data_IF_394643981254
#
_entry.id   IF_394643981254
#
_cell.length_a   1.000
_cell.length_b   1.000
_cell.length_c   1.000
_cell.angle_alpha   90.00
_cell.angle_beta   90.00
_cell.angle_gamma   90.00
#
_symmetry.space_group_name_H-M   'P 1'
#
loop_
_entity.id
_entity.type
_entity.pdbx_description
1 polymer ?
#
# COMPACT_ATOMS: atom_id res chain seq x y z
N UNK A 1 0.73 8.13 -8.27
CA UNK A 1 0.29 8.95 -6.94
C UNK A 1 -0.37 7.62 -6.36
N UNK A 2 0.25 7.60 -4.90
CA UNK A 2 -0.61 6.47 -4.26
C UNK A 2 -2.08 6.11 -3.77
N UNK A 3 -2.27 4.68 -4.07
CA UNK A 3 -3.78 4.63 -4.00
C UNK A 3 -4.32 4.53 -2.43
N UNK A 4 -5.24 5.25 -2.32
CA UNK A 4 -5.29 5.52 -0.44
C UNK A 4 -6.75 4.86 -0.51
N UNK A 5 -7.06 3.82 0.25
CA UNK A 5 -8.35 2.86 0.71
C UNK A 5 -8.45 3.14 1.95
N UNK A 6 -9.56 3.48 1.71
CA UNK A 6 -10.50 3.93 3.47
C UNK A 6 -11.71 2.76 3.51
N UNK A 7 -11.72 2.02 4.80
CA UNK A 7 -13.15 1.18 4.95
C UNK A 7 -13.26 2.03 6.07
N UNK A 8 -14.58 2.47 6.02
CA UNK A 8 -15.78 3.09 6.51
C UNK A 8 -16.63 2.11 7.50
N UNK A 9 -16.13 1.76 8.65
CA UNK A 9 -16.54 0.74 9.48
C UNK A 9 -17.80 0.71 10.30
N UNK A 10 -18.48 2.48 9.92
CA UNK A 10 -19.71 3.06 11.19
C UNK A 10 -20.83 2.63 10.77
N UNK A 11 -21.87 1.62 11.48
CA UNK A 11 -22.68 1.04 11.39
C UNK A 11 -23.83 1.93 10.60
N UNK A 12 -23.99 3.36 10.89
CA UNK A 12 -24.87 3.92 9.86
C UNK A 12 -23.83 5.44 10.34
N UNK A 13 -23.45 5.60 8.76
CA UNK A 13 -22.60 6.71 8.45
C UNK A 13 -23.63 7.89 8.39
N UNK A 14 -24.94 7.96 7.91
CA UNK A 14 -25.90 8.91 7.63
C UNK A 14 -26.38 9.43 9.02
N UNK A 15 -26.36 9.11 9.98
CA UNK A 15 -26.59 9.58 11.72
C UNK A 15 -25.14 10.28 11.98
N UNK A 16 -24.05 9.66 11.73
CA UNK A 16 -22.95 9.97 11.95
C UNK A 16 -22.73 11.61 11.87
N UNK A 17 -22.02 12.00 13.08
CA UNK A 17 -22.05 13.70 13.46
C UNK A 17 -20.09 13.97 13.37
N UNK A 18 -19.63 12.53 12.88
CA UNK A 18 -18.29 13.06 13.01
C UNK A 18 -17.62 12.04 12.19
N UNK A 19 -18.04 10.59 12.13
CA UNK A 19 -17.05 9.87 10.93
C UNK A 19 -17.59 10.77 9.57
N UNK A 20 -19.04 11.35 8.97
CA UNK A 20 -19.10 11.65 8.20
C UNK A 20 -18.31 13.24 7.46
N UNK A 21 -17.92 13.91 8.58
CA UNK A 21 -17.36 15.11 8.59
C UNK A 21 -15.70 14.64 8.23
N UNK A 22 -15.38 13.50 8.71
CA UNK A 22 -13.99 13.00 8.79
C UNK A 22 -13.81 12.67 7.44
N UNK A 23 -14.54 11.71 6.94
CA UNK A 23 -14.76 11.23 5.63
C UNK A 23 -14.72 12.27 4.06
N UNK A 24 -15.92 13.40 4.32
CA UNK A 24 -15.72 14.14 3.80
C UNK A 24 -14.66 15.08 3.34
N UNK A 25 -13.71 15.46 4.61
CA UNK A 25 -12.56 16.15 4.50
C UNK A 25 -11.55 15.50 4.15
N UNK A 26 -11.28 13.92 4.02
CA UNK A 26 -10.50 13.06 3.01
C UNK A 26 -10.56 13.28 1.77
N UNK A 27 -11.84 13.27 1.20
CA UNK A 27 -12.09 12.92 -0.07
C UNK A 27 -11.85 14.86 -0.91
N UNK A 28 -11.61 15.71 0.38
CA UNK A 28 -11.57 17.27 -0.57
C UNK A 28 -9.44 17.38 -0.38
N UNK A 29 -9.23 16.55 -0.02
CA UNK A 29 -7.53 16.75 0.66
C UNK A 29 -6.82 15.49 -0.20
N UNK A 30 -7.39 14.48 -0.61
CA UNK A 30 -6.70 13.31 -0.68
C UNK A 30 -7.26 13.06 -2.64
N UNK A 31 -6.05 12.97 -3.47
CA UNK A 31 -6.46 13.25 -4.85
C UNK A 31 -6.77 11.95 -5.30
N UNK A 32 -5.94 10.70 -4.73
CA UNK A 32 -6.36 9.45 -4.50
C UNK A 32 -6.67 8.56 -4.05
N UNK A 33 -7.89 8.81 -3.47
CA UNK A 33 -9.00 8.05 -2.47
C UNK A 33 -10.14 7.21 -2.86
N UNK A 34 -10.32 5.70 -2.48
CA UNK A 34 -11.20 5.19 -2.65
C UNK A 34 -12.04 5.10 -0.82
N UNK A 35 -13.36 5.63 -0.92
CA UNK A 35 -14.06 5.25 0.31
C UNK A 35 -15.07 4.01 0.25
N UNK A 36 -14.76 2.88 1.28
CA UNK A 36 -15.66 2.18 0.69
C UNK A 36 -16.44 2.16 2.45
N UNK A 37 -17.72 2.57 1.98
CA UNK A 37 -18.74 2.10 3.23
C UNK A 37 -19.79 0.70 3.48
N UNK A 38 -18.58 0.14 4.43
CA UNK A 38 -19.76 -1.42 4.99
C UNK A 38 -20.85 -1.27 5.30
N UNK A 39 -21.98 0.08 5.76
CA UNK A 39 -22.87 -0.18 5.83
C UNK A 39 -23.85 -0.05 4.48
N UNK A 40 -23.60 0.64 3.95
CA UNK A 40 -23.82 0.69 2.57
C UNK A 40 -23.86 -0.26 1.40
N UNK A 41 -22.62 -0.91 1.80
CA UNK A 41 -22.30 -1.95 1.32
C UNK A 41 -22.64 -3.75 1.01
N UNK A 42 -23.04 -3.85 2.87
CA UNK A 42 -23.23 -4.79 3.24
C UNK A 42 -24.28 -4.30 4.76
N UNK A 43 -25.71 -4.14 4.32
CA UNK A 43 -26.72 -3.74 5.03
C UNK A 43 -26.80 -5.04 6.03
N UNK A 44 -27.06 -6.58 5.52
CA UNK A 44 -26.98 -7.64 5.69
C UNK A 44 -26.02 -8.34 6.32
N UNK A 45 -25.01 -8.20 6.14
CA UNK A 45 -23.64 -8.48 6.79
C UNK A 45 -23.24 -9.54 5.77
N UNK A 46 -23.51 -9.73 3.90
CA UNK A 46 -22.96 -10.67 3.56
C UNK A 46 -21.83 -10.15 2.70
N UNK A 47 -20.28 -10.70 3.11
CA UNK A 47 -19.29 -9.27 2.69
C UNK A 47 -19.07 -10.07 0.97
N UNK A 48 -18.89 -9.18 0.17
CA UNK A 48 -18.06 -9.22 -0.87
C UNK A 48 -16.64 -9.97 -1.21
N UNK A 49 -16.33 -11.16 -0.45
CA UNK A 49 -14.61 -11.39 -0.61
C UNK A 49 -13.58 -11.00 -1.43
N UNK A 50 -14.65 -11.49 -2.38
CA UNK A 50 -13.67 -11.11 -3.98
C UNK A 50 -13.74 -9.20 -3.59
N UNK A 51 -14.24 -8.93 -4.08
CA UNK A 51 -14.53 -7.28 -4.29
C UNK A 51 -13.50 -6.39 -3.55
N UNK A 52 -13.78 -6.72 -1.82
CA UNK A 52 -13.12 -6.25 -1.08
C UNK A 52 -11.62 -6.26 -1.12
N UNK A 53 -10.76 -7.81 -1.64
CA UNK A 53 -9.63 -8.23 -1.65
C UNK A 53 -9.26 -7.32 -2.99
N UNK A 54 -9.84 -7.44 -3.80
CA UNK A 54 -9.32 -6.51 -5.11
C UNK A 54 -9.30 -4.92 -5.12
N UNK A 55 -10.16 -4.55 -3.68
CA UNK A 55 -9.92 -2.98 -3.54
C UNK A 55 -8.58 -2.92 -2.38
N UNK A 56 -8.38 -3.77 -2.09
CA UNK A 56 -6.38 -3.83 -0.89
C UNK A 56 -5.89 -4.17 -1.93
N UNK A 57 -6.03 -5.17 -3.19
CA UNK A 57 -4.73 -5.31 -3.95
C UNK A 57 -4.16 -3.93 -4.54
N UNK A 58 -5.28 -2.96 -5.08
CA UNK A 58 -4.84 -1.87 -5.50
C UNK A 58 -4.37 -0.82 -4.25
N UNK A 59 -4.77 -0.67 -3.35
CA UNK A 59 -4.22 0.31 -2.32
C UNK A 59 -2.46 0.38 -2.04
N UNK A 60 -2.11 1.04 -1.64
CA UNK A 60 -0.82 1.36 -0.82
C UNK A 60 -1.38 2.02 0.54
N UNK A 61 -2.08 2.15 0.69
CA UNK A 61 -1.76 2.76 2.24
C UNK A 61 -3.76 2.61 2.11
N UNK A 62 -3.82 1.57 3.78
CA UNK A 62 -5.16 0.92 3.72
C UNK A 62 -5.29 2.13 5.42
N UNK A 63 -6.66 2.40 5.42
CA UNK A 63 -7.05 3.23 6.52
C UNK A 63 -8.49 2.43 6.95
N UNK A 64 -8.53 1.94 8.22
CA UNK A 64 -9.96 1.25 8.58
C UNK A 64 -10.64 2.98 9.76
N UNK A 65 -11.45 3.41 9.07
CA UNK A 65 -12.08 4.33 9.90
C UNK A 65 -13.26 3.94 10.75
N UNK A 66 -13.77 4.09 11.72
CA UNK A 66 -14.61 3.67 12.58
C UNK A 66 -14.86 4.62 14.01
N UNK A 67 -16.18 4.68 14.45
CA UNK A 67 -16.62 4.93 15.99
C UNK A 67 -15.69 3.77 16.91
N UNK A 68 -15.55 4.30 17.93
CA UNK A 68 -14.62 2.98 18.99
C UNK A 68 -15.69 2.65 19.78
N UNK A 69 -16.67 1.71 19.72
CA UNK A 69 -17.49 1.02 20.35
C UNK A 69 -16.70 -0.27 21.43
N UNK A 70 -17.33 -0.29 22.72
CA UNK A 70 -17.05 -1.04 23.45
C UNK A 70 -15.84 -1.42 23.59
N UNK A 71 -14.65 -0.99 23.56
CA UNK A 71 -13.54 -1.05 23.56
C UNK A 71 -12.63 -1.58 22.30
N UNK A 72 -13.11 -1.51 20.83
CA UNK A 72 -13.09 -2.16 20.07
C UNK A 72 -13.44 -1.37 18.75
N UNK A 73 -13.66 -2.16 17.74
CA UNK A 73 -14.68 -1.71 16.14
C UNK A 73 -15.74 -2.25 15.99
N UNK A 74 -16.29 -1.61 15.03
CA UNK A 74 -18.13 -2.13 15.30
C UNK A 74 -18.52 -3.68 14.70
N UNK A 75 -19.39 -4.08 14.85
CA UNK A 75 -19.20 -5.60 14.46
C UNK A 75 -19.06 -5.78 13.06
N UNK A 76 -19.45 -4.64 12.31
CA UNK A 76 -19.36 -5.15 10.43
C UNK A 76 -18.03 -5.37 10.26
N UNK A 77 -17.55 -4.04 10.89
CA UNK A 77 -15.88 -4.29 10.68
C UNK A 77 -14.93 -5.52 10.93
N UNK A 78 -15.59 -5.32 12.36
CA UNK A 78 -14.92 -7.31 12.71
C UNK A 78 -15.23 -8.43 11.81
N UNK A 79 -16.22 -8.77 10.88
CA UNK A 79 -16.29 -9.53 10.49
C UNK A 79 -15.91 -9.61 9.29
N UNK A 80 -15.65 -7.71 8.28
CA UNK A 80 -15.26 -7.47 7.40
C UNK A 80 -13.61 -8.17 7.70
N UNK A 81 -13.24 -7.98 8.85
CA UNK A 81 -11.52 -8.19 9.23
C UNK A 81 -11.71 -9.83 8.95
N UNK A 82 -12.58 -10.38 9.50
CA UNK A 82 -12.48 -11.96 9.30
C UNK A 82 -12.62 -12.76 8.33
N UNK A 83 -13.38 -12.20 7.59
CA UNK A 83 -13.78 -12.37 6.18
C UNK A 83 -12.89 -12.50 5.41
N UNK A 84 -12.03 -11.00 4.87
CA UNK A 84 -11.94 -10.88 3.87
C UNK A 84 -10.03 -10.66 4.03
N UNK A 85 -9.93 -10.73 5.63
CA UNK A 85 -8.19 -11.76 5.79
C UNK A 85 -7.66 -12.70 5.64
N UNK A 86 -8.34 -13.62 4.71
CA UNK A 86 -8.22 -15.07 4.46
C UNK A 86 -6.68 -15.70 4.86
N UNK A 87 -6.81 -17.08 4.55
CA UNK A 87 -5.81 -17.76 4.52
C UNK A 87 -5.26 -17.89 2.66
N UNK A 88 -4.09 -17.59 2.43
CA UNK A 88 -3.02 -17.47 1.22
C UNK A 88 -3.88 -16.05 0.74
N UNK A 89 -4.64 -15.33 1.09
CA UNK A 89 -4.68 -13.88 1.13
C UNK A 89 -3.78 -12.94 1.51
N UNK A 90 -4.53 -12.82 2.78
CA UNK A 90 -3.44 -11.93 4.02
C UNK A 90 -2.14 -12.51 5.15
N UNK A 91 -2.55 -13.86 5.28
CA UNK A 91 -1.50 -14.40 5.76
C UNK A 91 -1.53 -16.23 5.45
N UNK A 92 -0.61 -16.65 5.85
CA UNK A 92 -0.45 -18.31 5.59
C UNK A 92 0.86 -18.15 4.15
N UNK A 93 1.09 -19.38 3.42
CA UNK A 93 2.10 -20.02 2.60
C UNK A 93 2.01 -18.78 1.28
N UNK A 94 0.85 -18.21 1.27
CA UNK A 94 0.51 -17.47 -0.06
C UNK A 94 0.18 -16.02 0.18
N UNK A 95 -0.07 -16.26 1.61
CA UNK A 95 -0.78 -14.87 1.94
C UNK A 95 0.03 -13.83 2.13
N UNK A 96 0.54 -12.86 0.75
CA UNK A 96 2.04 -11.96 1.08
C UNK A 96 1.15 -10.54 0.72
N UNK A 97 -0.23 -10.90 0.05
CA UNK A 97 -1.47 -9.37 -0.76
C UNK A 97 -1.52 -8.24 -0.09
N UNK A 98 -1.14 -8.26 1.67
CA UNK A 98 -0.74 -7.30 2.46
C UNK A 98 0.28 -6.60 2.35
N UNK A 99 1.04 -7.74 2.38
CA UNK A 99 2.67 -7.09 2.88
C UNK A 99 3.23 -6.12 2.30
N UNK A 100 3.98 -5.32 3.02
CA UNK A 100 4.17 -3.62 2.68
C UNK A 100 3.24 -3.11 2.03
N UNK A 101 2.17 -2.72 2.69
CA UNK A 101 1.29 -1.85 3.18
C UNK A 101 0.86 -1.50 4.32
N UNK A 102 0.87 0.22 3.94
CA UNK A 102 0.92 1.10 5.09
C UNK A 102 -0.53 1.01 5.39
N UNK A 103 -0.29 0.72 7.00
CA UNK A 103 -1.89 0.47 7.66
C UNK A 103 -2.26 1.16 8.36
N UNK A 104 -3.12 2.19 8.81
CA UNK A 104 -3.70 3.22 9.96
C UNK A 104 -4.80 3.21 10.31
N UNK A 105 -5.27 2.77 11.75
CA UNK A 105 -6.33 2.92 12.53
C UNK A 105 -6.88 4.20 12.80
N UNK A 106 -8.15 4.71 12.02
CA UNK A 106 -7.99 5.71 12.43
C UNK A 106 -9.89 6.06 13.40
N UNK A 107 -9.68 6.08 14.38
CA UNK A 107 -10.89 6.23 15.16
C UNK A 107 -11.31 7.27 15.91
N UNK A 108 -13.19 7.42 16.40
CA UNK A 108 -13.31 8.47 17.16
C UNK A 108 -14.01 7.93 18.00
N UNK A 109 -14.09 8.61 19.44
CA UNK A 109 -13.31 7.89 20.46
C UNK A 109 -14.79 9.15 21.67
N UNK A 110 -15.87 8.59 22.29
CA UNK A 110 -16.76 9.27 22.94
C UNK A 110 -16.24 9.83 24.11
N UNK A 111 -15.31 8.71 25.05
CA UNK A 111 -14.56 9.53 26.52
C UNK A 111 -13.91 10.72 26.50
N UNK A 112 -13.61 11.39 27.08
CA UNK A 112 -12.24 12.08 27.62
C UNK A 112 -10.73 11.47 27.60
N UNK A 113 -9.71 12.26 27.06
CA UNK A 113 -8.75 11.10 26.79
C UNK A 113 -8.52 11.29 28.47
N UNK A 114 -8.06 11.67 29.32
CA UNK A 114 -7.78 11.59 30.97
C UNK A 114 -8.32 10.75 31.54
N UNK A 115 -9.73 9.69 30.53
CA UNK A 115 -9.75 8.59 31.12
C UNK A 115 -9.44 7.34 30.69
N UNK A 116 -8.25 7.41 29.65
CA UNK A 116 -7.52 6.25 28.98
C UNK A 116 -6.39 6.28 29.57
N UNK A 117 -5.90 5.91 31.18
CA UNK A 117 -4.88 5.87 31.83
C UNK A 117 -4.73 4.93 32.78
N UNK A 118 -3.69 4.30 33.20
CA UNK A 118 -3.73 3.29 34.18
C UNK A 118 -4.60 3.39 35.53
N UNK A 119 -4.43 4.54 35.92
CA UNK A 119 -4.99 5.05 37.13
C UNK A 119 -6.54 5.88 36.79
N UNK A 120 -6.87 5.76 35.44
CA UNK A 120 -7.66 6.56 34.96
C UNK A 120 -9.30 5.54 34.68
N UNK A 121 -10.37 6.11 34.69
CA UNK A 121 -11.62 5.03 34.44
C UNK A 121 -11.51 3.91 34.06
N UNK A 122 -10.98 4.16 32.35
CA UNK A 122 -10.42 3.14 31.48
C UNK A 122 -9.44 1.61 31.56
N UNK A 123 -8.30 2.28 32.88
CA UNK A 123 -7.46 1.52 33.30
C UNK A 123 -6.67 1.26 31.89
N UNK A 124 -6.91 1.66 30.72
CA UNK A 124 -5.69 1.54 29.47
C UNK A 124 -5.60 2.44 28.59
N UNK A 125 -4.27 2.69 28.15
CA UNK A 125 -4.18 3.47 26.88
C UNK A 125 -4.95 2.94 25.85
N UNK A 126 -5.57 4.09 25.14
CA UNK A 126 -6.11 3.76 24.03
C UNK A 126 -4.91 2.72 23.08
N UNK A 127 -3.39 2.79 22.90
CA UNK A 127 -2.82 1.87 22.82
C UNK A 127 -2.93 0.40 22.73
N UNK A 128 -2.76 0.60 23.94
CA UNK A 128 -3.06 -1.23 24.85
C UNK A 128 -3.88 -1.87 24.58
N UNK A 129 -5.35 -0.96 24.35
CA UNK A 129 -6.80 -1.36 23.88
C UNK A 129 -6.60 -2.01 23.06
N UNK A 130 -5.74 -1.12 21.52
CA UNK A 130 -5.95 -1.15 20.19
C UNK A 130 -4.74 -2.57 19.13
N UNK A 131 -3.69 -2.79 20.63
CA UNK A 131 -2.98 -3.82 20.04
C UNK A 131 -3.32 -5.23 19.46
N UNK A 132 -4.66 -5.53 19.71
CA UNK A 132 -5.22 -7.22 18.28
C UNK A 132 -5.39 -6.47 17.39
N UNK A 133 -5.95 -5.35 16.76
CA UNK A 133 -5.68 -4.69 15.55
C UNK A 133 -4.06 -4.26 15.36
N UNK A 134 -2.97 -4.19 15.53
CA UNK A 134 -1.69 -4.02 15.67
C UNK A 134 -1.66 -5.21 15.63
N UNK A 135 -1.52 -6.40 16.01
CA UNK A 135 -1.12 -7.82 15.89
C UNK A 135 -1.90 -8.27 14.66
N UNK A 136 -2.70 -7.99 14.23
CA UNK A 136 -3.51 -8.33 13.00
C UNK A 136 -2.75 -7.87 11.90
N UNK A 137 -2.31 -6.63 11.99
CA UNK A 137 -1.76 -5.92 10.83
C UNK A 137 -0.09 -6.30 10.40
N UNK A 138 0.17 -6.69 11.64
CA UNK A 138 1.82 -7.81 11.80
C UNK A 138 1.25 -8.71 11.23
N UNK A 139 0.62 -9.76 11.43
CA UNK A 139 0.00 -10.70 11.15
C UNK A 139 0.23 -10.59 9.08
N UNK A 140 -0.75 -9.67 9.29
CA UNK A 140 -0.53 -10.22 7.38
C UNK A 140 0.38 -8.89 6.71
N UNK A 141 2.01 -8.96 7.49
CA UNK A 141 3.06 -8.14 7.08
C UNK A 141 2.80 -6.78 6.74
N UNK A 142 1.78 -5.92 6.94
CA UNK A 142 1.65 -4.79 6.93
C UNK A 142 2.32 -3.44 7.32
N UNK A 143 3.01 -2.47 7.30
CA UNK A 143 3.12 -1.61 8.12
C UNK A 143 2.39 -0.84 8.89
N UNK A 144 2.52 -1.54 10.17
CA UNK A 144 1.60 -0.64 11.13
C UNK A 144 2.01 0.81 10.97
N UNK A 145 0.77 2.04 11.35
CA UNK A 145 1.34 3.55 11.47
C UNK A 145 0.74 3.22 12.79
N UNK A 146 1.09 5.07 13.18
CA UNK A 146 0.64 5.64 14.57
C UNK A 146 -0.59 5.64 14.60
N UNK A 147 -1.56 5.02 15.01
CA UNK A 147 -3.09 5.53 15.14
C UNK A 147 -3.61 7.10 14.89
N UNK A 148 -4.35 7.35 14.62
CA UNK A 148 -5.11 8.82 14.66
C UNK A 148 -6.32 8.28 15.38
N UNK A 149 -6.31 8.57 16.31
CA UNK A 149 -7.71 8.80 17.45
C UNK A 149 -8.18 10.34 17.80
N UNK A 150 -9.34 10.74 18.02
CA UNK A 150 -9.68 11.70 18.86
C UNK A 150 -10.59 11.56 20.22
N UNK A 151 -10.54 12.05 20.96
CA UNK A 151 -11.28 11.87 22.26
C UNK A 151 -12.98 12.84 22.12
N UNK A 152 -13.63 12.67 22.91
CA UNK A 152 -14.95 13.63 23.38
C UNK A 152 -15.64 13.80 21.86
N UNK A 153 -16.16 13.00 21.00
CA UNK A 153 -16.54 12.58 19.94
C UNK A 153 -17.92 12.42 19.65
N UNK A 154 -18.98 12.37 20.92
CA UNK A 154 -19.85 11.83 21.03
C UNK A 154 -20.72 13.39 21.43
N UNK A 155 -21.80 13.46 20.37
CA UNK A 155 -22.80 14.54 20.91
C UNK A 155 -24.26 13.88 21.02
N UNK A 156 -24.28 14.27 22.17
CA UNK A 156 -25.55 14.39 22.53
C UNK A 156 -26.72 15.67 23.02
N UNK A 157 -27.83 16.05 22.42
CA UNK A 157 -27.89 17.17 22.72
C UNK A 157 -28.24 17.36 23.89
N UNK A 158 -27.59 18.47 24.55
CA UNK A 158 -28.05 18.90 26.10
C UNK A 158 -27.06 18.35 27.18
N UNK A 159 -26.57 17.52 26.70
CA UNK A 159 -25.75 16.45 27.60
C UNK A 159 -24.26 17.23 27.74
N UNK A 160 -23.28 16.59 26.50
CA UNK A 160 -21.71 16.67 26.81
C UNK A 160 -20.96 17.48 26.61
N UNK A 161 -21.65 18.23 24.39
CA UNK A 161 -20.61 18.55 23.95
C UNK A 161 -21.83 19.62 22.80
N UNK A 162 -21.70 20.22 22.41
CA UNK A 162 -22.27 21.14 21.50
C UNK A 162 -21.96 20.16 20.19
N UNK A 163 -22.46 20.26 19.09
CA UNK A 163 -22.11 20.13 17.77
C UNK A 163 -21.44 20.62 17.41
N UNK A 164 -21.18 21.55 17.20
CA UNK A 164 -20.35 22.46 16.07
C UNK A 164 -19.08 21.77 16.82
N UNK A 165 -18.91 21.89 17.89
CA UNK A 165 -17.49 21.71 18.56
C UNK A 165 -17.12 20.33 18.27
N UNK A 166 -17.82 19.26 18.23
CA UNK A 166 -17.85 17.98 17.88
C UNK A 166 -17.16 17.74 16.28
N UNK A 167 -17.77 18.42 15.57
CA UNK A 167 -17.62 19.01 14.50
C UNK A 167 -16.40 19.51 13.85
N UNK A 168 -15.95 20.51 14.83
CA UNK A 168 -14.67 21.25 14.61
C UNK A 168 -13.60 20.26 15.12
N UNK A 169 -13.77 19.22 16.14
CA UNK A 169 -12.80 18.41 16.39
C UNK A 169 -12.30 17.44 15.42
N UNK A 170 -13.69 17.00 14.49
CA UNK A 170 -13.85 16.39 13.56
C UNK A 170 -13.18 16.44 12.30
N UNK A 171 -13.29 17.75 11.92
CA UNK A 171 -12.12 18.31 10.86
C UNK A 171 -10.61 18.20 11.13
N UNK A 172 -10.66 18.52 12.51
CA UNK A 172 -8.93 18.78 12.94
C UNK A 172 -7.97 17.32 13.03
N UNK A 173 -9.66 16.19 13.26
CA UNK A 173 -9.29 14.97 13.24
C UNK A 173 -8.37 14.54 11.64
N UNK A 174 -9.36 15.27 10.86
CA UNK A 174 -9.24 14.40 9.26
C UNK A 174 -8.01 15.32 8.45
N UNK A 175 -7.60 16.90 9.06
CA UNK A 175 -6.30 17.26 8.84
C UNK A 175 -5.39 16.28 9.09
N UNK A 176 -5.25 16.21 10.25
CA UNK A 176 -4.05 15.28 11.11
C UNK A 176 -3.79 13.90 10.03
N UNK A 177 -5.57 13.36 9.90
CA UNK A 177 -5.11 12.07 9.29
C UNK A 177 -4.59 12.00 7.48
N UNK A 178 -4.84 13.20 7.01
CA UNK A 178 -4.42 13.57 5.90
C UNK A 178 -3.14 13.82 5.76
N UNK A 179 -2.53 14.67 6.50
CA UNK A 179 -1.32 14.96 6.85
C UNK A 179 -0.39 13.65 7.02
N UNK A 180 -0.91 12.29 7.45
CA UNK A 180 -0.28 11.24 8.00
C UNK A 180 0.09 10.37 6.46
N UNK A 181 -1.20 10.50 6.32
CA UNK A 181 -1.51 9.85 4.57
C UNK A 181 -0.62 10.82 3.37
N UNK A 182 -0.40 11.65 3.27
CA UNK A 182 0.24 12.29 2.71
C UNK A 182 1.78 12.24 3.15
N UNK A 183 2.15 12.19 4.49
CA UNK A 183 3.51 11.99 4.64
C UNK A 183 3.91 10.87 4.22
N UNK A 184 3.24 9.24 4.13
CA UNK A 184 3.22 8.15 3.32
C UNK A 184 3.33 7.77 2.02
N UNK A 185 2.45 8.18 1.21
CA UNK A 185 2.19 8.63 0.10
C UNK A 185 3.83 9.54 -0.38
N UNK A 186 4.31 10.81 0.13
CA UNK A 186 5.62 10.95 -0.53
C UNK A 186 6.51 10.91 0.05
N UNK A 187 6.75 9.60 0.90
CA UNK A 187 8.05 8.35 1.09
C UNK A 187 8.92 8.65 0.30
N UNK A 188 10.60 8.28 0.41
CA UNK A 188 11.42 7.60 -0.45
C UNK A 188 10.70 6.29 -1.16
N UNK A 189 10.69 5.64 -0.26
CA UNK A 189 9.97 4.15 -0.22
C UNK A 189 9.03 4.01 -1.17
N UNK A 190 8.12 4.51 -0.78
CA UNK A 190 6.75 4.98 -2.10
C UNK A 190 7.01 5.55 -3.28
N UNK A 191 7.61 7.27 -3.28
CA UNK A 191 8.50 7.19 -4.77
C UNK A 191 9.02 6.10 -5.22
N UNK A 192 9.88 5.37 -4.60
CA UNK A 192 11.07 4.53 -5.52
C UNK A 192 9.69 3.32 -6.16
N UNK A 193 8.80 3.11 -5.30
CA UNK A 193 8.03 1.53 -5.49
C UNK A 193 7.02 2.21 -6.77
N UNK A 194 6.71 3.26 -7.03
CA UNK A 194 5.72 3.51 -8.36
C UNK A 194 6.73 3.95 -9.41
N UNK A 195 8.13 4.33 -9.06
CA UNK A 195 8.99 4.41 -10.63
C UNK A 195 9.26 3.09 -10.53
N UNK A 196 9.25 2.09 -9.94
CA UNK A 196 9.70 0.48 -10.26
C UNK A 196 8.20 0.01 -10.97
N UNK A 197 7.16 0.43 -10.54
CA UNK A 197 6.25 0.11 -11.68
C UNK A 197 6.05 0.92 -12.63
N UNK A 198 6.39 1.93 -13.12
CA UNK A 198 6.66 2.46 -14.37
C UNK A 198 7.38 1.73 -15.00
N UNK A 199 8.72 1.60 -14.58
CA UNK A 199 10.07 1.11 -15.29
C UNK A 199 9.50 -0.25 -15.93
N UNK A 200 8.78 -1.27 -14.94
CA UNK A 200 8.06 -2.54 -15.60
C UNK A 200 7.21 -2.00 -16.85
N UNK A 201 6.34 -1.16 -16.30
CA UNK A 201 5.10 -0.89 -17.27
C UNK A 201 5.33 -0.06 -18.74
N UNK A 202 6.73 0.34 -18.61
CA UNK A 202 7.28 0.71 -19.97
C UNK A 202 8.24 -0.53 -20.56
N UNK A 203 8.83 -1.22 -19.74
CA UNK A 203 9.59 -2.47 -20.40
C UNK A 203 8.41 -2.90 -21.00
N UNK A 204 7.04 -4.06 -20.76
CA UNK A 204 6.41 -3.95 -21.52
C UNK A 204 6.06 -3.19 -22.67
N UNK A 205 5.84 -2.30 -22.88
CA UNK A 205 6.25 -1.73 -23.83
C UNK A 205 6.85 -1.86 -24.91
N UNK A 206 8.05 -2.33 -24.87
CA UNK A 206 9.67 -2.61 -25.05
C UNK A 206 9.63 -1.64 -26.57
N UNK A 207 10.07 -0.67 -25.98
CA UNK A 207 10.34 0.86 -26.88
C UNK A 207 11.65 0.48 -27.48
N UNK A 208 11.50 1.29 -28.65
CA UNK A 208 13.43 1.42 -29.65
C UNK A 208 14.01 2.14 -28.96
N UNK A 209 13.84 2.96 -28.42
CA UNK A 209 14.37 4.43 -27.58
C UNK A 209 14.80 3.76 -25.73
N UNK A 210 16.10 3.79 -25.90
CA UNK A 210 16.26 3.39 -24.53
C UNK A 210 16.10 4.51 -23.24
N UNK A 211 15.72 5.81 -23.90
CA UNK A 211 15.88 7.18 -23.10
C UNK A 211 14.97 7.27 -21.57
N UNK A 212 14.02 7.02 -22.03
CA UNK A 212 12.57 6.79 -20.72
C UNK A 212 13.48 5.46 -19.29
N UNK A 213 14.50 4.91 -20.13
CA UNK A 213 15.35 3.69 -18.92
C UNK A 213 16.48 4.56 -18.60
N UNK A 214 17.17 4.78 -19.41
CA UNK A 214 18.98 5.20 -19.02
C UNK A 214 18.80 6.53 -18.10
N UNK A 215 17.94 7.11 -18.13
CA UNK A 215 17.74 8.48 -17.63
C UNK A 215 17.39 8.06 -15.76
N UNK A 216 17.32 6.66 -15.23
CA UNK A 216 17.50 6.20 -14.04
C UNK A 216 18.62 5.33 -13.98
N UNK A 217 19.32 5.46 -14.72
CA UNK A 217 20.43 4.53 -14.85
C UNK A 217 21.91 5.12 -13.90
N UNK A 218 22.44 4.65 -12.71
CA UNK A 218 23.91 5.52 -12.59
C UNK A 218 24.98 5.05 -13.71
N UNK A 219 25.73 5.70 -13.72
CA UNK A 219 26.71 5.79 -14.59
C UNK A 219 27.93 4.61 -14.45
N UNK A 220 27.81 4.18 -12.93
CA UNK A 220 28.20 2.91 -12.47
C UNK A 220 27.67 2.09 -12.29
N UNK A 221 26.49 1.55 -12.58
CA UNK A 221 25.19 0.96 -13.04
C UNK A 221 26.16 -0.61 -12.96
N UNK A 222 25.73 -1.80 -12.40
CA UNK A 222 26.16 -3.05 -11.98
C UNK A 222 24.83 -3.83 -12.39
N UNK A 223 24.73 -4.57 -13.74
CA UNK A 223 23.62 -5.59 -14.22
C UNK A 223 24.45 -7.07 -13.91
N UNK A 224 23.32 -8.20 -13.46
CA UNK A 224 23.77 -8.85 -13.01
C UNK A 224 22.29 -10.30 -13.35
N UNK A 225 22.61 -10.33 -14.96
CA UNK A 225 21.68 -10.86 -15.40
C UNK A 225 21.76 -12.64 -15.33
N UNK A 226 20.61 -13.46 -15.66
CA UNK A 226 20.84 -15.06 -15.72
C UNK A 226 21.74 -15.45 -16.79
N UNK A 227 21.75 -14.33 -17.60
CA UNK A 227 22.69 -14.76 -19.26
C UNK A 227 24.12 -13.66 -18.86
N UNK A 228 24.46 -12.97 -17.99
CA UNK A 228 26.02 -12.58 -18.05
C UNK A 228 25.47 -10.98 -17.08
N UNK A 229 26.53 -10.74 -17.01
CA UNK A 229 27.37 -9.23 -16.46
C UNK A 229 27.08 -8.38 -17.18
N UNK A 230 26.52 -7.09 -16.68
CA UNK A 230 26.53 -5.82 -18.09
C UNK A 230 27.13 -4.53 -17.04
N UNK A 231 27.90 -3.65 -17.12
CA UNK A 231 27.98 -2.27 -17.19
C UNK A 231 27.83 -1.43 -17.37
N UNK A 232 27.57 -0.05 -17.04
CA UNK A 232 27.28 1.15 -17.33
C UNK A 232 25.69 1.15 -18.20
N UNK A 233 25.38 1.99 -18.34
CA UNK A 233 24.58 2.64 -19.59
C UNK A 233 24.57 1.47 -21.12
N UNK A 234 25.48 1.80 -21.10
CA UNK A 234 26.00 0.77 -22.72
C UNK A 234 25.91 -0.31 -22.29
N UNK A 235 26.33 -0.87 -21.43
CA UNK A 235 25.66 -2.67 -21.02
C UNK A 235 24.62 -2.84 -20.80
N UNK A 236 23.59 -1.94 -20.24
CA UNK A 236 22.23 -1.44 -20.30
C UNK A 236 21.46 -2.10 -21.48
N UNK A 237 21.89 -0.97 -22.32
CA UNK A 237 21.87 -1.36 -24.67
C UNK A 237 21.66 -2.17 -24.90
N UNK A 238 23.11 -2.70 -24.41
CA UNK A 238 23.36 -4.34 -25.33
C UNK A 238 22.46 -5.13 -24.59
N UNK A 239 22.04 -5.52 -23.57
CA UNK A 239 21.48 -6.22 -22.94
C UNK A 239 19.79 -6.01 -23.47
N UNK A 240 19.28 -4.79 -23.22
CA UNK A 240 17.97 -4.11 -23.59
C UNK A 240 17.89 -4.99 -25.40
N UNK A 241 18.73 -4.67 -26.03
CA UNK A 241 18.68 -4.94 -27.48
C UNK A 241 18.52 -6.44 -27.80
N UNK A 242 18.87 -7.11 -26.54
CA UNK A 242 18.92 -8.65 -26.98
C UNK A 242 17.52 -9.25 -26.77
N UNK A 243 17.18 -8.55 -25.18
CA UNK A 243 15.73 -8.55 -25.04
C UNK A 243 14.72 -8.34 -25.65
N UNK A 244 15.02 -7.30 -26.69
CA UNK A 244 13.94 -6.92 -27.97
C UNK A 244 14.08 -7.98 -28.91
N UNK A 245 15.52 -8.91 -29.28
CA UNK A 245 15.54 -9.56 -30.57
C UNK A 245 14.50 -10.64 -29.86
N UNK A 246 14.50 -11.24 -28.20
CA UNK A 246 13.72 -12.31 -27.87
C UNK A 246 12.30 -12.14 -27.88
N UNK A 247 11.90 -10.72 -27.21
CA UNK A 247 10.39 -10.88 -27.07
C UNK A 247 10.10 -10.14 -27.93
N UNK A 248 8.35 -10.02 -28.36
CA UNK A 248 7.46 -9.18 -28.65
C UNK A 248 6.88 -8.29 -27.66
N UNK A 249 6.75 -6.75 -28.36
CA UNK A 249 6.25 -5.99 -27.21
C UNK A 249 4.52 -6.44 -27.12
N UNK A 250 4.33 -5.85 -25.66
CA UNK A 250 2.80 -6.46 -25.14
C UNK A 250 3.15 -7.43 -24.33
N UNK A 251 4.16 -7.60 -23.69
CA UNK A 251 4.53 -8.82 -22.49
C UNK A 251 3.77 -7.70 -21.38
N UNK A 252 4.14 -8.84 -20.09
CA UNK A 252 3.40 -8.12 -18.81
C UNK A 252 4.64 -8.71 -17.91
N UNK A 253 5.19 -7.68 -16.67
CA UNK A 253 5.36 -8.22 -15.84
C UNK A 253 4.58 -7.84 -14.37
N UNK A 254 4.20 -8.69 -14.10
CA UNK A 254 3.62 -8.68 -13.05
C UNK A 254 4.21 -8.68 -11.54
N UNK A 255 4.48 -7.39 -10.75
CA UNK A 255 5.39 -7.64 -9.70
C UNK A 255 4.40 -8.35 -8.46
N UNK A 256 4.81 -9.14 -8.06
CA UNK A 256 4.52 -10.27 -7.15
C UNK A 256 4.23 -9.54 -5.68
N UNK A 257 5.37 -9.42 -5.48
CA UNK A 257 6.12 -9.10 -4.28
C UNK A 257 7.22 -7.97 -4.62
N UNK A 258 7.03 -7.01 -4.00
CA UNK A 258 8.18 -5.55 -3.37
C UNK A 258 8.47 -5.39 -2.31
N UNK A 259 9.67 -5.01 -1.55
CA UNK A 259 9.87 -4.86 -0.63
C UNK A 259 10.92 -3.59 -0.77
N UNK A 260 11.12 -2.36 -0.06
CA UNK A 260 11.65 -1.45 -0.18
C UNK A 260 12.42 -1.31 1.03
N UNK A 261 13.53 -0.86 1.09
CA UNK A 261 14.33 -0.60 2.74
C UNK A 261 15.65 0.55 2.15
N UNK A 262 15.37 1.31 3.75
CA UNK A 262 16.50 2.14 3.59
C UNK A 262 17.87 1.05 3.54
N UNK A 263 18.86 1.06 2.93
CA UNK A 263 21.01 0.75 3.17
C UNK A 263 21.65 1.69 3.51
N UNK A 264 21.76 2.18 3.92
CA UNK A 264 22.41 3.56 4.56
C UNK A 264 22.40 4.37 3.90
N UNK A 265 22.97 5.20 2.66
CA UNK A 265 22.25 6.72 2.22
C UNK A 265 21.93 5.99 1.09
N UNK A 266 21.38 4.84 0.46
CA UNK A 266 20.58 4.41 -0.51
C UNK A 266 19.49 3.25 0.36
N UNK A 267 18.48 2.66 -1.04
CA UNK A 267 17.77 1.71 -0.70
C UNK A 267 17.86 0.66 -1.20
N UNK A 268 17.66 -0.52 -0.89
CA UNK A 268 17.43 -2.07 -1.11
C UNK A 268 15.75 -2.22 -1.58
N UNK A 269 15.62 -2.54 -3.01
CA UNK A 269 14.28 -2.98 -3.51
C UNK A 269 14.77 -4.35 -3.41
N UNK A 270 13.84 -5.22 -2.82
CA UNK A 270 13.90 -6.89 -2.87
C UNK A 270 12.51 -7.18 -4.20
N UNK A 271 11.86 -7.46 -5.09
CA UNK A 271 11.34 -7.91 -5.95
C UNK A 271 11.01 -8.92 -6.54
N UNK A 272 9.85 -9.75 -6.57
CA UNK A 272 9.62 -11.11 -7.44
C UNK A 272 8.30 -10.41 -8.18
N UNK A 273 9.03 -11.06 -9.44
CA UNK A 273 8.76 -10.52 -11.00
C UNK A 273 8.16 -11.48 -11.68
N UNK A 274 7.25 -11.67 -12.08
CA UNK A 274 6.47 -12.90 -12.89
C UNK A 274 6.39 -12.27 -14.70
N UNK A 275 7.27 -12.25 -15.27
CA UNK A 275 7.28 -12.13 -16.60
C UNK A 275 6.27 -13.59 -17.48
N UNK A 276 5.25 -12.76 -18.14
CA UNK A 276 4.82 -13.67 -19.42
C UNK A 276 5.06 -12.38 -20.69
N UNK A 277 5.35 -13.75 -21.29
CA UNK A 277 6.19 -12.95 -22.60
C UNK A 277 5.56 -13.73 -24.30
N UNK A 278 5.32 -13.37 -25.47
CA UNK A 278 5.27 -13.97 -26.26
C UNK A 278 7.34 -13.71 -27.17
N UNK A 279 7.73 -15.07 -27.65
CA UNK A 279 9.01 -14.92 -27.96
C UNK A 279 9.10 -14.17 -29.30
N UNK A 280 10.05 -13.77 -30.24
CA UNK A 280 10.43 -13.71 -31.32
C UNK A 280 10.20 -15.35 -32.19
N UNK A 281 9.68 -15.46 -33.30
CA UNK A 281 9.99 -16.70 -33.96
C UNK A 281 11.35 -17.39 -34.43
N UNK A 282 12.83 -16.34 -34.48
CA UNK A 282 13.71 -16.37 -34.78
C UNK A 282 14.52 -16.48 -33.47
N UNK A 283 13.70 -16.35 -32.46
CA UNK A 283 14.92 -16.32 -30.74
C UNK A 283 15.25 -17.97 -30.74
N UNK A 284 15.70 -17.95 -29.28
CA UNK A 284 15.81 -19.42 -29.12
C UNK A 284 14.55 -20.27 -28.45
N UNK A 285 13.33 -19.20 -28.36
CA UNK A 285 12.24 -20.03 -27.82
C UNK A 285 11.29 -20.19 -28.82
N UNK A 286 11.82 -20.41 -29.92
CA UNK A 286 10.49 -20.42 -31.30
C UNK A 286 9.26 -20.06 -31.56
N UNK A 287 9.06 -18.67 -30.99
CA UNK A 287 7.94 -17.96 -31.19
C UNK A 287 6.83 -18.70 -30.14
N UNK A 288 7.20 -19.44 -28.90
CA UNK A 288 6.70 -20.15 -27.67
C UNK A 288 6.13 -18.56 -26.94
N UNK A 289 5.47 -18.81 -25.82
CA UNK A 289 5.40 -18.05 -24.69
C UNK A 289 5.52 -18.58 -23.63
N UNK A 290 6.57 -17.74 -22.93
CA UNK A 290 7.17 -18.17 -21.75
C UNK A 290 6.63 -17.46 -20.62
N UNK A 291 6.74 -18.24 -19.45
CA UNK A 291 6.26 -17.69 -18.27
C UNK A 291 7.12 -17.81 -16.82
N UNK A 292 7.87 -16.61 -16.79
CA UNK A 292 9.20 -17.30 -15.39
C UNK A 292 8.92 -16.40 -14.49
N UNK A 293 9.40 -16.85 -13.46
CA UNK A 293 9.39 -16.31 -12.18
C UNK A 293 10.87 -16.06 -11.50
N UNK A 294 11.09 -15.00 -11.78
CA UNK A 294 12.21 -14.17 -11.47
C UNK A 294 11.92 -13.76 -9.74
N UNK A 295 13.49 -13.39 -8.95
CA UNK A 295 13.89 -12.44 -7.76
C UNK A 295 14.80 -11.82 -8.18
N UNK A 296 14.45 -10.46 -8.13
CA UNK A 296 15.39 -9.17 -8.11
C UNK A 296 16.13 -8.77 -6.81
N UNK A 297 17.21 -8.22 -6.90
CA UNK A 297 17.49 -7.12 -5.99
C UNK A 297 18.27 -6.02 -6.35
N UNK A 298 17.73 -4.80 -6.35
CA UNK A 298 18.50 -3.69 -6.58
C UNK A 298 18.99 -2.97 -5.69
N UNK A 299 20.13 -2.03 -5.92
CA UNK A 299 20.54 -1.01 -4.79
C UNK A 299 20.05 0.42 -6.03
N UNK A 300 19.34 1.59 -4.94
CA UNK A 300 18.46 2.58 -5.39
C UNK A 300 19.02 3.82 -5.02
N UNK A 301 18.74 4.66 -5.46
CA UNK A 301 19.05 6.16 -4.47
C UNK A 301 17.77 7.03 -5.41
N UNK A 302 17.55 8.08 -4.41
CA UNK A 302 16.86 9.30 -4.98
C UNK A 302 17.89 10.60 -5.59
N UNK A 303 17.86 10.81 -6.69
CA UNK A 303 18.48 12.07 -7.28
C UNK A 303 17.73 13.35 -6.42
N UNK A 304 18.10 14.47 -6.51
CA UNK A 304 17.83 15.88 -5.69
C UNK A 304 16.37 16.10 -6.59
N UNK A 305 15.90 15.88 -7.58
CA UNK A 305 14.58 15.74 -8.38
C UNK A 305 13.54 14.65 -8.05
N UNK A 306 14.03 13.84 -6.91
CA UNK A 306 13.23 12.35 -6.63
C UNK A 306 13.16 11.20 -7.09
N UNK A 307 13.55 11.38 -8.41
CA UNK A 307 14.07 10.12 -9.52
C UNK A 307 14.49 9.26 -8.55
N UNK A 308 13.98 7.85 -9.03
CA UNK A 308 15.16 6.81 -8.94
C UNK A 308 16.04 6.37 -9.89
N UNK A 309 17.29 6.10 -9.12
CA UNK A 309 18.37 5.91 -10.18
C UNK A 309 19.02 4.40 -9.63
N UNK A 310 19.00 3.56 -10.18
CA UNK A 310 19.57 2.16 -10.41
C UNK A 310 21.17 2.33 -10.22
N UNK A 311 21.69 1.54 -9.20
CA UNK A 311 23.02 1.30 -9.40
C UNK A 311 23.60 -0.13 -9.48
N UNK A 312 22.74 -0.73 -9.04
CA UNK A 312 22.91 -2.23 -8.72
C UNK A 312 21.27 -2.76 -9.66
N UNK A 313 21.31 -3.63 -10.53
CA UNK A 313 20.19 -4.67 -10.99
C UNK A 313 20.87 -5.85 -10.68
N UNK A 314 20.63 -6.79 -10.16
CA UNK A 314 20.59 -8.33 -9.99
C UNK A 314 19.32 -9.34 -10.39
N UNK A 315 19.23 -10.30 -11.22
CA UNK A 315 17.91 -11.09 -11.73
C UNK A 315 18.63 -12.56 -11.15
N UNK A 316 17.38 -12.87 -10.28
CA UNK A 316 17.86 -14.54 -10.26
C UNK A 316 16.34 -15.28 -10.80
N UNK A 317 16.42 -16.14 -11.47
CA UNK A 317 15.59 -17.29 -11.64
C UNK A 317 14.92 -17.96 -10.92
N UNK A 318 13.81 -17.82 -10.53
CA UNK A 318 13.35 -18.85 -9.18
C UNK A 318 13.19 -20.52 -10.33
N UNK A 319 13.85 -21.40 -9.40
CA UNK A 319 13.81 -22.47 -10.29
C UNK A 319 12.07 -23.43 -9.87
N UNK A 320 11.65 -23.50 -10.69
CA UNK A 320 10.11 -23.96 -10.98
C UNK A 320 10.13 -25.63 -9.95
#
# INVERSE_FOLDING_TARGET
>A
MSHVLVISGHPNLESSNTNTVILNELERRIDSLEVRRLDSLYPDYQIDIAAEQQALLKADIIVLQFPFYWYSVPALLKKWIDDVFSYNFAYGSKGDKLKGKDFILSFTIGGPAESYDPLGYNHFTIEQIMHPLQQTAYLAGMNYQKPVYSHRMVYIPGVYNELTEVQDRAKAHAVRLAEQINTLAQSSENIIKQQIIEWFATMDKLPENTDSFTVHLANDLMMDMPEGTFNGVNGFRDWYGTARSLFKPGCTHTIEQIDIKPNGDRYEAELRVRLQADTQATSCFNGETINILVNETWQLSLNSEGKMIIHQYHVEPVAG
#
